data_IF_812973747437
#
_entry.id   IF_812973747437
#
_cell.length_a   1.000
_cell.length_b   1.000
_cell.length_c   1.000
_cell.angle_alpha   90.00
_cell.angle_beta   90.00
_cell.angle_gamma   90.00
#
_symmetry.space_group_name_H-M   'P 1'
#
loop_
_entity.id
_entity.type
_entity.pdbx_description
1 polymer ?
#
# COMPACT_ATOMS: atom_id res chain seq x y z
N UNK A 1 14.26 -21.38 27.21
CA UNK A 1 13.16 -21.30 26.13
C UNK A 1 13.03 -19.66 26.03
N UNK A 2 13.67 -19.10 24.54
CA UNK A 2 13.25 -17.85 24.76
C UNK A 2 11.69 -17.66 24.22
N UNK A 3 10.92 -16.83 24.42
CA UNK A 3 9.95 -16.28 23.94
C UNK A 3 10.10 -16.53 22.03
N UNK A 4 8.93 -17.33 21.34
CA UNK A 4 9.06 -17.62 20.29
C UNK A 4 8.79 -16.04 19.52
N UNK A 5 9.64 -15.15 18.78
CA UNK A 5 9.25 -13.72 19.02
C UNK A 5 8.19 -13.82 17.82
N UNK A 6 6.95 -13.32 18.11
CA UNK A 6 6.20 -13.28 16.58
C UNK A 6 6.63 -13.04 15.51
N UNK A 7 6.00 -13.72 14.43
CA UNK A 7 6.44 -13.19 13.43
C UNK A 7 5.95 -12.13 12.63
N UNK A 8 6.52 -10.83 12.42
CA UNK A 8 5.95 -9.36 12.06
C UNK A 8 5.07 -10.01 10.99
N UNK A 9 4.29 -8.20 10.21
CA UNK A 9 2.87 -8.62 9.92
C UNK A 9 3.20 -7.73 8.68
N UNK A 10 2.46 -8.00 7.43
CA UNK A 10 2.39 -6.67 6.27
C UNK A 10 1.22 -6.13 6.75
N UNK A 11 0.68 -4.94 6.78
CA UNK A 11 0.15 -4.14 6.31
C UNK A 11 -0.35 -3.80 5.04
N UNK A 12 -1.39 -4.25 4.03
CA UNK A 12 -1.26 -4.00 2.87
C UNK A 12 -2.46 -2.62 2.81
N UNK A 13 -1.95 -1.64 2.27
CA UNK A 13 -3.30 -0.47 2.19
C UNK A 13 -3.49 -0.14 0.82
N UNK A 14 -4.68 -0.46 0.37
CA UNK A 14 -5.45 -0.68 -0.38
C UNK A 14 -6.56 0.23 -0.43
N UNK A 15 -6.82 0.66 -1.72
CA UNK A 15 -8.52 1.30 -2.12
C UNK A 15 -8.39 2.20 -3.43
N UNK A 16 -9.26 3.09 -3.61
CA UNK A 16 -9.47 3.80 -4.93
C UNK A 16 -8.14 5.03 -5.22
N UNK A 17 -8.01 5.13 -6.69
CA UNK A 17 -7.12 6.54 -6.39
C UNK A 17 -7.99 7.50 -6.64
N UNK A 18 -7.63 8.38 -5.64
CA UNK A 18 -7.66 9.73 -5.07
C UNK A 18 -7.99 9.48 -3.53
N UNK A 19 -8.48 8.20 -3.20
CA UNK A 19 -8.42 8.24 -1.37
C UNK A 19 -7.88 8.57 -0.57
N UNK A 20 -6.85 8.95 -0.89
CA UNK A 20 -5.54 9.40 -0.17
C UNK A 20 -4.63 8.57 0.41
N UNK A 21 -4.30 7.58 0.10
CA UNK A 21 -3.13 6.05 0.75
C UNK A 21 -2.45 6.74 1.05
N UNK A 22 -1.56 7.38 0.21
CA UNK A 22 0.13 7.77 0.51
C UNK A 22 -0.38 8.71 1.37
N UNK A 23 -1.24 9.93 1.45
CA UNK A 23 -0.68 11.06 2.03
C UNK A 23 -1.27 10.45 3.51
N UNK A 24 -2.35 9.46 4.06
CA UNK A 24 -2.40 8.73 5.05
C UNK A 24 -1.09 8.36 5.57
N UNK A 25 -0.29 7.43 4.79
CA UNK A 25 0.70 6.68 5.43
C UNK A 25 1.72 7.55 5.49
N UNK A 26 1.94 8.56 4.50
CA UNK A 26 2.91 9.69 4.80
C UNK A 26 2.80 10.52 6.70
N UNK A 27 1.26 10.63 6.71
CA UNK A 27 0.89 10.99 7.64
C UNK A 27 1.27 10.34 8.62
N UNK A 28 0.87 8.93 8.91
CA UNK A 28 0.94 7.83 9.84
C UNK A 28 2.41 7.68 10.18
N UNK A 29 3.26 8.01 9.40
CA UNK A 29 4.97 7.64 9.77
C UNK A 29 5.37 9.18 10.02
N UNK A 30 4.64 9.86 10.14
CA UNK A 30 5.15 11.02 11.04
C UNK A 30 4.41 11.44 12.44
N UNK A 31 3.75 10.36 12.66
CA UNK A 31 2.71 10.25 13.88
C UNK A 31 3.24 10.52 14.84
N UNK A 32 3.83 11.05 15.86
CA UNK A 32 4.14 10.74 16.97
C UNK A 32 3.11 9.71 17.89
N UNK A 33 3.04 9.27 18.22
CA UNK A 33 2.48 8.06 18.77
C UNK A 33 2.70 6.89 17.98
N UNK A 34 3.17 6.91 16.63
CA UNK A 34 2.99 5.63 15.66
C UNK A 34 4.68 4.45 16.99
N UNK A 35 4.16 3.20 17.12
CA UNK A 35 5.43 2.51 18.06
C UNK A 35 6.41 2.44 16.68
N UNK A 36 7.18 2.58 16.99
CA UNK A 36 9.04 2.40 15.68
C UNK A 36 9.19 1.32 15.50
N UNK A 37 8.95 0.59 16.16
CA UNK A 37 8.46 -1.27 15.65
C UNK A 37 7.96 -1.36 14.05
N UNK A 38 7.18 -0.07 13.56
CA UNK A 38 6.45 0.33 12.22
C UNK A 38 7.08 0.67 11.41
N UNK A 39 7.51 -0.22 10.30
CA UNK A 39 7.93 0.58 9.10
C UNK A 39 7.35 0.80 7.82
N UNK A 40 7.37 1.50 7.04
CA UNK A 40 6.65 2.10 5.63
C UNK A 40 7.81 1.42 4.52
N UNK A 41 7.37 0.62 3.99
CA UNK A 41 7.71 -0.12 2.76
C UNK A 41 7.46 1.28 1.36
N UNK A 42 9.13 1.56 0.83
CA UNK A 42 8.69 1.76 -0.93
C UNK A 42 8.75 1.18 -1.80
N UNK A 43 7.62 1.13 -2.63
CA UNK A 43 7.10 0.01 -3.64
C UNK A 43 8.26 0.55 -5.05
N UNK A 44 8.79 -0.01 -6.32
CA UNK A 44 9.56 0.22 -7.08
C UNK A 44 8.27 -0.45 -7.87
N UNK A 45 8.52 0.79 -9.03
CA UNK A 45 7.13 1.26 -10.17
C UNK A 45 7.66 1.20 -11.51
N UNK A 46 7.89 0.11 -12.36
CA UNK A 46 8.00 0.51 -13.62
C UNK A 46 7.30 2.23 -14.18
N UNK A 47 8.20 2.68 -14.82
CA UNK A 47 7.93 4.17 -15.74
C UNK A 47 8.53 4.16 -16.42
N UNK A 48 8.21 5.03 -17.62
CA UNK A 48 9.48 5.67 -18.70
C UNK A 48 10.29 6.37 -17.84
N UNK A 49 11.83 6.09 -17.93
CA UNK A 49 12.80 6.94 -17.75
C UNK A 49 12.92 8.38 -18.52
N UNK A 50 12.10 9.44 -17.23
CA UNK A 50 12.85 10.29 -17.66
C UNK A 50 13.90 10.63 -17.43
N UNK A 51 14.67 10.80 -18.64
CA UNK A 51 16.02 11.86 -18.85
C UNK A 51 16.21 12.51 -17.58
N UNK A 52 17.05 12.02 -16.83
CA UNK A 52 17.75 12.42 -14.82
C UNK A 52 16.48 12.21 -13.98
N UNK A 53 16.34 10.87 -13.36
CA UNK A 53 16.18 11.10 -12.03
C UNK A 53 16.94 9.56 -11.20
N UNK A 54 18.10 9.11 -10.65
CA UNK A 54 18.42 8.46 -10.51
C UNK A 54 17.30 7.81 -9.03
N UNK A 55 15.91 8.09 -9.56
CA UNK A 55 15.07 7.86 -7.81
C UNK A 55 15.02 6.13 -8.29
N UNK A 56 15.53 5.00 -7.03
CA UNK A 56 15.85 3.68 -6.81
C UNK A 56 14.05 3.65 -6.55
N UNK A 57 13.05 4.41 -6.87
CA UNK A 57 11.53 3.69 -6.77
C UNK A 57 10.99 4.20 -7.96
N UNK A 58 11.92 3.62 -9.09
CA UNK A 58 11.76 3.32 -10.40
C UNK A 58 11.99 2.63 -11.51
N UNK A 59 11.67 1.70 -11.90
CA UNK A 59 12.66 0.95 -13.31
C UNK A 59 11.64 1.16 -14.40
N UNK A 60 12.56 1.46 -15.40
CA UNK A 60 12.09 1.08 -16.88
C UNK A 60 11.74 -0.69 -16.53
N UNK A 61 10.81 -1.09 -18.06
CA UNK A 61 10.49 -2.16 -17.87
C UNK A 61 12.04 -3.71 -18.17
N UNK A 62 12.77 -3.02 -18.41
CA UNK A 62 14.30 -4.12 -18.74
C UNK A 62 14.58 -3.79 -17.53
N UNK A 63 15.02 -3.32 -16.74
CA UNK A 63 15.52 -2.73 -15.30
C UNK A 63 14.68 -3.66 -14.00
N UNK A 64 13.10 -3.51 -14.49
CA UNK A 64 12.78 -4.23 -13.44
C UNK A 64 12.82 -5.57 -13.78
N UNK A 65 12.77 -6.02 -15.32
CA UNK A 65 12.97 -7.63 -15.52
C UNK A 65 13.96 -8.07 -14.91
N UNK A 66 15.22 -7.71 -15.15
CA UNK A 66 16.59 -7.72 -14.22
C UNK A 66 16.09 -7.73 -12.84
N UNK A 67 16.16 -7.10 -12.19
CA UNK A 67 16.09 -6.92 -11.04
C UNK A 67 15.28 -7.79 -10.22
N UNK A 68 14.07 -8.24 -11.32
CA UNK A 68 13.41 -9.42 -10.79
C UNK A 68 13.78 -11.05 -11.17
N UNK A 69 14.12 -11.12 -11.96
CA UNK A 69 15.43 -12.11 -12.64
C UNK A 69 16.35 -12.45 -11.37
N UNK A 70 17.08 -11.32 -10.62
CA UNK A 70 18.21 -11.49 -9.97
C UNK A 70 17.62 -11.64 -8.33
N UNK A 71 16.29 -11.88 -8.10
CA UNK A 71 15.23 -12.16 -6.89
C UNK A 71 15.44 -10.75 -6.33
N UNK A 72 15.25 -9.62 -6.77
CA UNK A 72 15.11 -8.02 -5.86
C UNK A 72 13.92 -8.06 -4.94
N UNK A 73 12.95 -8.67 -5.85
CA UNK A 73 11.44 -8.39 -5.01
C UNK A 73 10.90 -9.79 -3.97
N UNK A 74 10.46 -9.67 -2.85
CA UNK A 74 9.52 -10.50 -1.93
C UNK A 74 7.98 -10.17 -2.34
N UNK A 75 7.45 -9.49 -3.71
CA UNK A 75 6.29 -8.87 -4.60
C UNK A 75 6.48 -8.78 -5.92
N UNK A 76 5.75 -9.30 -6.58
CA UNK A 76 6.08 -8.25 -8.05
C UNK A 76 4.07 -8.23 -8.24
N UNK A 77 3.49 -7.39 -8.89
CA UNK A 77 2.24 -7.33 -9.39
C UNK A 77 1.55 -6.43 -10.60
N UNK A 78 1.24 -6.35 -11.11
CA UNK A 78 0.56 -5.63 -11.96
C UNK A 78 -0.68 -4.47 -12.13
N UNK A 79 -0.42 -3.25 -12.00
CA UNK A 79 -1.56 -2.28 -12.57
C UNK A 79 -1.78 -1.41 -13.01
N UNK A 80 -2.55 -1.02 -13.74
CA UNK A 80 -3.04 0.48 -14.72
C UNK A 80 -1.76 0.44 -15.90
N UNK A 81 -1.38 -0.77 -15.89
CA UNK A 81 -0.11 -1.00 -17.30
C UNK A 81 0.97 -1.21 -16.92
N UNK A 82 1.18 -0.57 -15.39
CA UNK A 82 2.70 -1.04 -14.80
C UNK A 82 2.64 -1.96 -13.85
N UNK A 83 3.95 -2.18 -13.66
CA UNK A 83 4.90 -3.47 -12.69
C UNK A 83 5.12 -2.68 -11.55
N UNK A 84 4.55 -3.58 -10.44
CA UNK A 84 5.32 -2.74 -8.95
C UNK A 84 6.11 -3.77 -8.57
N UNK A 85 7.07 -3.62 -7.72
CA UNK A 85 7.59 -4.32 -6.61
C UNK A 85 7.88 -4.36 -5.31
N UNK A 86 7.55 -5.01 -4.60
CA UNK A 86 7.95 -4.86 -3.06
C UNK A 86 9.32 -5.17 -2.73
N UNK A 87 10.18 -4.61 -2.49
CA UNK A 87 11.60 -5.13 -2.43
C UNK A 87 12.05 -6.32 -1.52
N UNK A 88 12.53 -6.92 -1.80
CA UNK A 88 13.27 -8.30 -0.37
C UNK A 88 13.24 -7.98 0.80
N UNK A 89 14.23 -7.00 0.51
CA UNK A 89 13.97 -6.43 2.26
C UNK A 89 13.04 -6.06 3.10
N UNK A 90 12.00 -6.01 2.74
CA UNK A 90 10.54 -6.40 2.88
C UNK A 90 10.34 -7.09 4.00
N UNK A 91 10.58 -8.90 3.48
CA UNK A 91 10.61 -9.75 3.81
C UNK A 91 11.45 -9.87 5.04
N UNK A 92 12.77 -9.33 4.83
CA UNK A 92 13.37 -9.72 6.13
C UNK A 92 13.02 -8.61 7.11
N UNK A 93 12.46 -7.77 7.10
CA UNK A 93 12.29 -6.78 8.40
C UNK A 93 10.83 -7.61 9.39
N UNK A 94 10.23 -8.24 8.18
CA UNK A 94 8.88 -9.23 8.70
C UNK A 94 9.18 -10.25 9.00
N UNK A 95 10.34 -11.20 8.59
CA UNK A 95 10.65 -12.20 9.45
C UNK A 95 11.44 -11.77 10.73
N UNK A 96 12.27 -10.64 10.84
CA UNK A 96 12.65 -10.19 11.99
C UNK A 96 11.74 -9.93 13.39
N UNK A 97 10.43 -9.91 13.12
CA UNK A 97 9.08 -9.58 13.51
C UNK A 97 8.46 -8.18 13.78
N UNK A 98 9.27 -7.25 12.61
CA UNK A 98 8.57 -5.91 12.26
C UNK A 98 7.21 -6.07 11.63
N UNK A 99 6.25 -5.13 12.07
CA UNK A 99 5.48 -4.65 10.98
C UNK A 99 5.34 -3.65 10.06
N UNK A 100 5.50 -3.89 8.39
CA UNK A 100 5.92 -3.12 7.63
C UNK A 100 4.58 -2.87 6.54
N UNK A 101 4.30 -1.35 6.65
CA UNK A 101 2.94 -1.32 5.69
C UNK A 101 3.44 -0.68 4.28
N UNK A 102 2.77 -0.84 3.60
CA UNK A 102 2.86 -1.09 1.97
C UNK A 102 1.86 -0.60 1.90
N UNK A 103 1.53 0.15 0.58
CA UNK A 103 0.61 0.65 -0.47
C UNK A 103 0.38 -0.72 -1.39
N UNK A 104 -0.52 -1.03 -2.11
CA UNK A 104 -0.59 -2.19 -3.07
C UNK A 104 -1.70 -2.27 -3.95
N UNK A 105 -2.16 -2.93 -4.63
CA UNK A 105 -3.40 -3.52 -5.18
C UNK A 105 -4.09 -4.16 -4.76
N UNK A 106 -5.30 -3.89 -4.89
CA UNK A 106 -6.66 -4.72 -4.55
C UNK A 106 -6.31 -6.18 -5.01
N UNK A 107 -6.03 -6.58 -6.51
CA UNK A 107 -5.69 -7.42 -6.67
C UNK A 107 -4.58 -8.10 -6.08
N UNK A 108 -3.96 -7.77 -5.89
CA UNK A 108 -2.20 -8.52 -4.97
C UNK A 108 -2.17 -8.78 -3.37
N UNK A 109 -3.47 -8.63 -3.01
CA UNK A 109 -3.63 -8.80 -1.63
C UNK A 109 -3.79 -10.47 -1.58
N UNK A 110 -3.72 -11.66 -2.52
CA UNK A 110 -3.71 -13.15 -2.33
C UNK A 110 -2.48 -13.62 -2.19
N UNK A 111 -1.48 -12.49 -3.38
CA UNK A 111 -0.47 -12.62 -3.62
C UNK A 111 0.55 -12.53 -2.45
N UNK A 112 0.30 -11.17 -1.83
CA UNK A 112 0.85 -10.85 -0.74
C UNK A 112 0.55 -11.86 0.65
N UNK A 113 -0.71 -12.58 0.98
CA UNK A 113 -0.69 -12.80 1.61
C UNK A 113 -0.11 -14.39 1.89
N UNK A 114 0.14 -15.21 0.70
CA UNK A 114 0.97 -16.21 0.24
C UNK A 114 2.86 -15.80 0.56
N UNK A 115 2.78 -14.76 0.05
CA UNK A 115 4.26 -14.16 0.33
C UNK A 115 4.53 -13.71 1.44
N UNK A 116 3.68 -13.18 2.35
CA UNK A 116 4.54 -13.09 3.90
C UNK A 116 3.54 -13.80 5.03
N UNK A 117 2.28 -14.49 4.88
CA UNK A 117 2.16 -15.32 5.63
C UNK A 117 0.90 -14.38 6.86
N UNK A 118 1.64 -13.23 7.96
CA UNK A 118 0.64 -12.29 8.11
C UNK A 118 0.48 -11.18 7.60
N UNK A 119 -0.63 -10.99 7.21
CA UNK A 119 -1.51 -10.62 5.92
C UNK A 119 -2.58 -9.14 7.31
N UNK A 120 -2.04 -8.22 7.04
CA UNK A 120 -3.25 -7.17 7.14
C UNK A 120 -4.02 -6.24 6.63
N UNK A 121 -5.11 -6.08 6.12
CA UNK A 121 -6.10 -4.90 5.30
C UNK A 121 -6.33 -3.57 5.99
N UNK A 122 -5.93 -2.98 5.15
CA UNK A 122 -6.19 -1.24 5.30
C UNK A 122 -6.86 -0.57 4.14
N UNK A 123 -7.87 -0.80 4.23
CA UNK A 123 -9.25 -0.02 2.54
C UNK A 123 -9.37 1.50 2.99
N UNK A 124 -8.18 1.72 2.75
CA UNK A 124 -8.95 3.46 2.28
C UNK A 124 -9.92 4.08 1.87
N UNK A 125 -11.02 4.48 1.76
CA UNK A 125 -12.26 4.21 1.03
C UNK A 125 -12.50 5.80 1.17
N UNK A 126 -13.02 6.40 0.49
CA UNK A 126 -13.74 8.29 0.34
C UNK A 126 -15.22 8.04 -0.35
N UNK A 127 -16.31 8.88 -0.03
CA UNK A 127 -17.21 9.39 -1.02
C UNK A 127 -17.10 9.33 -2.43
N UNK A 128 -17.71 8.71 -3.24
CA UNK A 128 -17.86 9.45 -4.51
C UNK A 128 -17.45 10.19 -5.25
N UNK A 129 -18.09 11.20 -4.41
CA UNK A 129 -18.22 12.84 -4.75
C UNK A 129 -16.95 13.71 -4.36
N UNK A 130 -16.20 13.12 -3.25
CA UNK A 130 -15.01 13.75 -2.53
C UNK A 130 -13.89 12.97 -3.50
N UNK A 131 -13.96 12.17 -4.02
CA UNK A 131 -13.06 11.05 -5.36
C UNK A 131 -13.26 11.94 -6.04
N UNK A 132 -13.97 11.91 -6.73
CA UNK A 132 -14.59 12.94 -8.19
C UNK A 132 -13.99 14.34 -8.29
N UNK A 133 -14.08 15.16 -7.25
CA UNK A 133 -13.71 16.83 -6.61
C UNK A 133 -12.21 16.25 -6.69
N UNK A 134 -11.27 15.79 -5.93
CA UNK A 134 -9.93 15.04 -5.84
C UNK A 134 -9.14 14.89 -7.34
N UNK A 135 -10.21 13.78 -7.89
CA UNK A 135 -9.54 12.92 -9.33
C UNK A 135 -9.40 14.78 -10.12
N UNK A 136 -10.95 15.41 -10.31
CA UNK A 136 -11.39 16.58 -11.55
C UNK A 136 -9.89 17.38 -11.30
N UNK A 137 -9.57 17.79 -9.76
CA UNK A 137 -8.32 18.72 -9.34
C UNK A 137 -7.27 19.00 -9.85
N UNK A 138 -6.73 17.16 -10.34
CA UNK A 138 -5.53 16.71 -10.86
C UNK A 138 -5.41 17.29 -12.50
N UNK A 139 -6.61 17.67 -13.23
CA UNK A 139 -6.78 18.09 -14.20
C UNK A 139 -5.92 16.91 -15.47
N UNK A 140 -6.23 15.50 -15.20
CA UNK A 140 -5.39 14.45 -15.99
C UNK A 140 -6.55 13.75 -17.31
N UNK A 141 -8.08 14.39 -16.63
CA UNK A 141 -9.20 13.21 -17.26
C UNK A 141 -10.51 14.34 -17.19
N UNK A 142 -11.04 14.31 -18.29
CA UNK A 142 -12.66 14.05 -17.83
C UNK A 142 -13.27 13.57 -17.12
N UNK A 143 -14.20 14.65 -16.17
CA UNK A 143 -14.82 14.42 -15.43
C UNK A 143 -15.88 13.36 -15.23
N UNK A 144 -16.44 12.78 -17.00
CA UNK A 144 -17.16 12.00 -16.96
C UNK A 144 -16.31 10.60 -17.17
N UNK A 145 -15.29 10.37 -17.31
CA UNK A 145 -14.38 9.25 -17.59
C UNK A 145 -13.69 9.18 -16.22
N UNK A 146 -13.94 10.15 -15.26
CA UNK A 146 -13.80 9.98 -14.13
C UNK A 146 -14.55 9.08 -13.24
N UNK A 147 -16.26 9.99 -13.53
CA UNK A 147 -17.46 8.77 -13.18
C UNK A 147 -17.83 7.51 -13.55
N UNK A 148 -17.31 7.51 -14.83
CA UNK A 148 -17.39 5.91 -15.25
C UNK A 148 -16.19 4.62 -14.69
N UNK A 149 -14.93 5.47 -14.35
CA UNK A 149 -14.03 4.62 -13.66
C UNK A 149 -14.68 4.57 -12.33
N UNK A 150 -15.09 5.36 -11.60
CA UNK A 150 -15.68 5.25 -10.21
C UNK A 150 -17.15 4.33 -10.01
N UNK A 151 -18.11 4.26 -10.84
CA UNK A 151 -18.89 3.31 -11.28
C UNK A 151 -18.58 2.27 -10.89
N UNK A 152 -17.51 1.78 -12.36
CA UNK A 152 -16.76 0.39 -12.30
C UNK A 152 -15.72 -0.22 -11.18
N UNK A 153 -16.11 0.80 -10.18
CA UNK A 153 -15.38 -0.24 -9.28
C UNK A 153 -15.39 -1.05 -8.05
N UNK A 154 -14.66 -1.87 -8.16
CA UNK A 154 -15.07 -3.24 -8.03
C UNK A 154 -15.26 -3.30 -6.08
N UNK A 155 -15.64 -4.12 -5.47
CA UNK A 155 -15.12 -4.15 -3.79
C UNK A 155 -13.60 -4.63 -3.24
N UNK A 156 -13.17 -4.67 -2.11
CA UNK A 156 -12.12 -5.01 -2.03
C UNK A 156 -11.88 -6.32 -1.65
N UNK A 157 -11.79 -7.63 -2.08
CA UNK A 157 -11.78 -8.85 -1.65
C UNK A 157 -10.78 -9.01 -1.00
N UNK A 158 -11.28 -8.85 0.45
CA UNK A 158 -9.99 -9.21 1.34
C UNK A 158 -9.76 -10.93 1.24
N UNK A 159 -8.63 -11.20 1.34
CA UNK A 159 -7.94 -12.92 1.30
C UNK A 159 -8.78 -13.32 2.77
N UNK A 160 -9.43 -14.05 2.80
CA UNK A 160 -10.19 -15.14 4.08
C UNK A 160 -8.79 -15.14 5.28
N UNK A 161 -8.13 -15.12 4.74
CA UNK A 161 -6.58 -16.03 5.18
C UNK A 161 -5.70 -14.28 6.46
N UNK A 162 -6.73 -13.22 6.02
CA UNK A 162 -5.74 -11.76 6.35
C UNK A 162 -6.29 -12.26 7.73
N UNK A 163 -5.22 -12.01 8.83
CA UNK A 163 -5.29 -11.48 10.61
C UNK A 163 -5.97 -10.32 10.76
N UNK A 164 -6.32 -9.56 10.21
CA UNK A 164 -7.28 -8.49 10.38
C UNK A 164 -7.44 -7.55 8.90
N UNK A 165 -8.72 -6.97 9.11
CA UNK A 165 -9.31 -5.91 7.84
C UNK A 165 -9.86 -4.75 8.86
N UNK A 166 -9.15 -3.60 8.55
CA UNK A 166 -9.76 -1.99 8.27
C UNK A 166 -10.05 -1.16 7.62
N UNK A 167 -11.54 -0.77 7.29
CA UNK A 167 -11.63 0.33 6.36
C UNK A 167 -11.96 1.25 7.36
N UNK A 168 -10.67 2.86 6.31
CA UNK A 168 -10.60 3.97 6.57
C UNK A 168 -11.77 4.64 6.12
N UNK A 169 -12.39 5.61 5.99
CA UNK A 169 -12.83 6.26 5.27
C UNK A 169 -12.37 7.63 5.35
N UNK A 170 -12.13 7.92 4.66
CA UNK A 170 -10.59 9.43 4.15
C UNK A 170 -11.59 10.57 3.34
N UNK A 171 -12.79 10.56 3.77
CA UNK A 171 -14.05 11.57 2.77
C UNK A 171 -14.25 12.84 3.92
N UNK A 172 -13.98 12.94 5.39
CA UNK A 172 -13.76 13.68 6.16
C UNK A 172 -12.34 14.49 6.53
N UNK A 173 -12.28 14.61 7.47
CA UNK A 173 -10.94 15.19 8.30
C UNK A 173 -9.95 14.06 8.25
N UNK A 174 -8.95 14.40 7.30
CA UNK A 174 -7.36 13.54 6.83
C UNK A 174 -6.50 13.38 8.30
N UNK A 175 -6.53 14.13 9.68
CA UNK A 175 -6.16 13.89 11.23
C UNK A 175 -6.87 12.74 11.31
N UNK A 176 -8.22 12.67 11.68
CA UNK A 176 -8.97 11.89 12.41
C UNK A 176 -8.78 10.42 11.57
N UNK A 177 -8.26 10.23 9.96
CA UNK A 177 -8.59 9.00 9.09
C UNK A 177 -6.67 8.97 9.49
N UNK A 178 -5.89 9.60 9.88
CA UNK A 178 -4.51 9.25 10.04
C UNK A 178 -4.72 8.59 11.69
N UNK A 179 -5.08 9.34 12.35
CA UNK A 179 -5.48 8.82 13.69
C UNK A 179 -5.52 7.63 14.14
N UNK A 180 -6.83 7.29 13.56
CA UNK A 180 -7.40 6.03 13.10
C UNK A 180 -6.78 4.64 12.88
N UNK A 181 -5.95 5.09 11.79
CA UNK A 181 -4.95 4.58 10.99
C UNK A 181 -4.24 4.05 12.26
N UNK A 182 -3.06 5.05 12.69
CA UNK A 182 -2.11 4.79 13.87
C UNK A 182 -2.40 4.41 14.85
N UNK A 183 -3.95 4.26 15.25
CA UNK A 183 -4.19 3.19 16.42
C UNK A 183 -4.33 1.87 16.18
N UNK A 184 -4.83 1.68 15.08
CA UNK A 184 -4.58 0.43 14.11
C UNK A 184 -3.53 -0.34 14.04
N UNK A 185 -2.32 0.42 13.99
CA UNK A 185 -0.99 -0.09 13.48
C UNK A 185 -0.45 -0.54 15.05
N UNK A 186 -0.69 0.46 15.84
CA UNK A 186 -0.05 0.44 17.49
C UNK A 186 -0.68 -0.87 17.96
N UNK A 187 -1.79 -0.77 17.76
CA UNK A 187 -2.83 -2.36 17.88
C UNK A 187 -1.68 -3.83 17.32
N UNK A 188 -1.17 -3.68 16.27
CA UNK A 188 -0.11 -4.77 15.95
C UNK A 188 1.09 -4.73 16.28
N UNK A 189 1.42 -3.55 17.00
CA UNK A 189 3.03 -4.04 17.79
C UNK A 189 2.80 -4.06 18.83
N UNK A 190 3.00 -5.55 19.44
CA UNK A 190 3.18 -6.30 20.99
C UNK A 190 3.68 -7.48 20.52
#
# INVERSE_FOLDING_TARGET
MSPERARGALVAVVGPSGAGKDTLMIRAAAHPALDPGIGFARRVVTRQALVASEDHDSLDEAGFARAEAEGAFALVWAAHGLRYGLPVAVRREILAGRTVVANLSRRSLAEAAAAFGTLHVVEVTADPAVLLARLSARGREPEATIRDRLARQVATAVPPEAAGHLRVDNSGDVAAATDRLVDYLNGLGS
#
